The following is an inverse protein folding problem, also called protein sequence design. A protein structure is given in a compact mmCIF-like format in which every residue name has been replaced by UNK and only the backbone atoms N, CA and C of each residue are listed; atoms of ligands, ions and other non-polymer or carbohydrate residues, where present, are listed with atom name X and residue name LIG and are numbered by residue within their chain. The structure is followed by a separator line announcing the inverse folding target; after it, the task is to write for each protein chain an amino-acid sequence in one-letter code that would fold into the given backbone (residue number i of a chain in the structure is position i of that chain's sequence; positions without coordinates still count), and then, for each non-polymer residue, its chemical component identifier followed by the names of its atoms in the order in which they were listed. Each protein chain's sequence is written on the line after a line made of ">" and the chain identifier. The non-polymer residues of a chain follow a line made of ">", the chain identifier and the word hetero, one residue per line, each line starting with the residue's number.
data_IF_784910911718
#
_entry.id   IF_784910911718
#
_cell.length_a   1.000
_cell.length_b   1.000
_cell.length_c   1.000
_cell.angle_alpha   90.00
_cell.angle_beta   90.00
_cell.angle_gamma   90.00
#
_symmetry.space_group_name_H-M   'P 1'
#
loop_
_entity.id
_entity.type
_entity.pdbx_description
1 polymer ?
#
# COMPACT_ATOMS: atom_id res chain seq x y z
N UNK A 1 30.41 -18.01 11.08
CA UNK A 1 30.78 -16.83 9.71
C UNK A 1 32.14 -17.51 9.02
N UNK A 2 31.66 -17.41 7.37
CA UNK A 2 32.95 -17.99 7.18
C UNK A 2 32.85 -16.96 6.08
N UNK A 3 34.21 -16.30 5.92
CA UNK A 3 34.67 -15.57 5.04
C UNK A 3 35.22 -16.06 3.92
N UNK A 4 34.49 -15.95 2.80
CA UNK A 4 35.25 -16.85 1.41
C UNK A 4 36.01 -15.78 0.34
N UNK A 5 36.93 -16.24 1.09
CA UNK A 5 38.12 -15.16 -0.28
C UNK A 5 37.76 -15.55 -1.24
N UNK A 6 37.59 -15.13 -1.93
CA UNK A 6 37.37 -15.70 -4.07
C UNK A 6 37.89 -14.34 -4.50
N UNK A 7 39.82 -14.77 -4.15
CA UNK A 7 40.59 -14.97 -4.88
C UNK A 7 42.22 -15.18 -3.88
N UNK A 8 43.03 -16.20 -3.83
CA UNK A 8 44.21 -16.16 -3.81
C UNK A 8 45.54 -16.26 -5.26
N UNK A 9 46.72 -16.34 -5.30
CA UNK A 9 46.75 -16.30 -6.79
C UNK A 9 46.87 -17.68 -7.65
N UNK A 10 45.96 -17.38 -8.25
CA UNK A 10 45.20 -18.40 -9.41
C UNK A 10 43.61 -17.96 -9.75
N UNK A 11 43.44 -16.96 -10.19
CA UNK A 11 42.33 -16.10 -10.33
C UNK A 11 41.01 -17.42 -11.08
N UNK A 12 40.25 -17.89 -10.38
CA UNK A 12 38.86 -18.33 -10.52
C UNK A 12 38.53 -17.44 -11.78
N UNK A 13 38.65 -17.04 -12.72
CA UNK A 13 38.24 -16.32 -13.78
C UNK A 13 36.71 -16.59 -14.31
N UNK A 14 35.68 -15.14 -14.33
CA UNK A 14 34.78 -15.19 -14.53
C UNK A 14 34.02 -16.60 -15.53
N UNK A 15 32.97 -17.11 -15.78
CA UNK A 15 31.66 -17.41 -14.67
C UNK A 15 31.95 -17.90 -13.22
N UNK A 16 31.39 -17.49 -12.33
CA UNK A 16 31.29 -18.45 -11.19
C UNK A 16 30.86 -19.33 -10.80
N UNK A 17 29.59 -19.74 -11.46
CA UNK A 17 28.38 -19.65 -11.63
C UNK A 17 27.73 -20.41 -11.17
N UNK A 18 27.65 -19.25 -9.80
CA UNK A 18 26.41 -18.93 -8.73
C UNK A 18 25.57 -18.23 -9.97
N UNK A 19 24.00 -18.98 -9.17
CA UNK A 19 22.82 -18.11 -9.59
C UNK A 19 22.40 -17.61 -8.47
N UNK A 20 21.97 -16.54 -8.11
CA UNK A 20 21.45 -15.80 -6.87
C UNK A 20 19.77 -15.22 -7.02
N UNK A 21 19.25 -15.38 -6.35
CA UNK A 21 17.48 -15.55 -5.70
C UNK A 21 17.08 -14.42 -4.75
N UNK A 22 16.23 -13.24 -5.11
CA UNK A 22 15.64 -12.33 -3.98
C UNK A 22 15.21 -13.33 -2.81
N UNK A 23 15.49 -13.28 -1.70
CA UNK A 23 15.11 -13.43 -0.34
C UNK A 23 13.76 -12.30 0.01
N UNK A 24 12.94 -12.60 0.70
CA UNK A 24 11.59 -12.10 1.14
C UNK A 24 11.90 -10.94 1.88
N UNK A 25 13.25 -10.90 2.58
CA UNK A 25 13.86 -10.18 3.05
C UNK A 25 14.97 -8.94 2.54
N UNK A 26 14.67 -9.18 1.44
CA UNK A 26 15.29 -8.28 0.27
C UNK A 26 17.03 -8.88 0.16
N UNK A 27 17.59 -9.70 0.76
CA UNK A 27 18.30 -9.84 0.96
C UNK A 27 18.82 -11.26 -0.50
N UNK A 28 20.50 -11.30 -0.65
CA UNK A 28 20.89 -11.85 -1.98
C UNK A 28 21.29 -13.76 -1.12
N UNK A 29 20.70 -14.28 -2.10
CA UNK A 29 20.82 -15.35 -1.41
C UNK A 29 21.46 -16.89 -2.60
N UNK A 30 21.86 -17.64 -2.60
CA UNK A 30 22.87 -18.58 -3.44
C UNK A 30 20.83 -19.34 -4.02
N UNK A 31 20.57 -19.83 -5.15
CA UNK A 31 19.90 -20.25 -5.84
C UNK A 31 20.35 -21.13 -6.40
N UNK A 32 20.47 -21.42 -7.05
CA UNK A 32 22.10 -22.66 -7.75
C UNK A 32 22.96 -22.55 -7.74
N UNK A 33 24.02 -23.44 -7.74
CA UNK A 33 25.34 -23.47 -8.43
C UNK A 33 25.53 -24.63 -9.55
N UNK A 34 26.14 -24.22 -10.90
CA UNK A 34 26.01 -24.47 -11.91
C UNK A 34 27.61 -25.53 -12.20
N UNK A 35 27.27 -27.04 -12.49
CA UNK A 35 27.86 -27.80 -12.29
C UNK A 35 29.24 -27.63 -13.20
N UNK A 36 30.82 -27.65 -12.59
CA UNK A 36 31.89 -27.88 -13.37
C UNK A 36 32.60 -26.53 -13.28
N UNK A 37 31.40 -25.39 -12.64
CA UNK A 37 32.09 -24.44 -12.34
C UNK A 37 32.93 -23.94 -10.98
N UNK A 38 33.50 -22.83 -11.10
CA UNK A 38 34.84 -22.45 -9.87
C UNK A 38 33.86 -22.37 -8.35
N UNK A 39 32.59 -22.62 -8.65
CA UNK A 39 31.55 -22.28 -7.21
C UNK A 39 31.43 -24.27 -6.46
N UNK A 40 31.69 -24.63 -7.50
CA UNK A 40 31.27 -25.78 -8.11
C UNK A 40 32.33 -26.71 -7.35
N UNK A 41 33.16 -26.49 -8.16
CA UNK A 41 34.76 -27.50 -7.89
C UNK A 41 34.94 -26.83 -6.39
N UNK A 42 35.36 -25.81 -6.10
CA UNK A 42 35.08 -25.64 -4.86
C UNK A 42 34.79 -25.56 -3.56
N UNK A 43 33.63 -26.30 -3.51
CA UNK A 43 32.49 -27.21 -2.32
C UNK A 43 32.49 -25.48 -1.59
N UNK A 44 32.77 -24.72 -1.38
CA UNK A 44 33.12 -23.49 -0.79
C UNK A 44 31.74 -23.10 -0.26
N UNK A 45 30.51 -22.95 -1.50
CA UNK A 45 29.21 -22.80 -1.12
C UNK A 45 28.10 -23.64 -1.19
N UNK A 46 26.84 -23.24 -0.41
CA UNK A 46 25.90 -24.16 -0.35
C UNK A 46 24.57 -23.17 -1.04
N UNK A 47 23.94 -24.37 -1.65
CA UNK A 47 22.35 -23.23 -2.06
C UNK A 47 21.71 -22.96 -0.93
N UNK A 48 21.11 -21.77 -0.71
CA UNK A 48 20.52 -20.84 0.54
C UNK A 48 21.73 -19.90 0.91
N UNK A 49 22.95 -20.13 1.13
CA UNK A 49 23.63 -19.15 1.65
C UNK A 49 23.80 -17.59 1.25
N UNK A 50 23.63 -16.79 2.05
CA UNK A 50 23.71 -15.48 2.19
C UNK A 50 24.80 -14.78 2.01
N UNK A 51 24.92 -13.79 1.04
CA UNK A 51 25.71 -12.93 1.07
C UNK A 51 25.53 -11.57 2.08
N UNK A 52 26.23 -11.56 2.58
CA UNK A 52 26.55 -10.15 3.50
C UNK A 52 27.52 -9.14 3.42
N UNK A 53 28.29 -9.11 2.91
CA UNK A 53 29.14 -8.37 2.30
C UNK A 53 30.11 -9.03 1.11
N UNK A 54 29.63 -7.53 0.17
CA UNK A 54 30.58 -7.53 -1.69
C UNK A 54 31.57 -6.86 -1.67
N UNK A 55 32.96 -6.71 -2.38
CA UNK A 55 33.44 -5.45 -3.32
C UNK A 55 32.87 -4.71 -3.69
N UNK A 56 33.00 -3.33 -3.75
CA UNK A 56 32.23 -2.68 -4.63
C UNK A 56 32.67 -2.75 -6.19
N UNK A 57 32.16 -1.84 -6.73
CA UNK A 57 32.06 -2.19 -8.22
C UNK A 57 33.42 -2.22 -8.59
N UNK A 58 35.10 -0.97 -8.12
CA UNK A 58 35.72 -0.87 -8.34
C UNK A 58 36.77 -0.70 -7.31
N UNK A 59 38.36 -1.46 -7.34
CA UNK A 59 38.63 -0.83 -5.56
C UNK A 59 39.07 -2.22 -5.07
N UNK A 60 39.39 -2.78 -3.76
CA UNK A 60 39.36 -3.62 -2.96
C UNK A 60 38.05 -4.06 -1.96
N UNK A 61 37.71 -2.85 -1.56
CA UNK A 61 36.97 -2.19 -0.60
C UNK A 61 35.64 -3.29 -0.30
N UNK A 62 35.63 -3.38 0.74
CA UNK A 62 34.09 -4.64 1.04
C UNK A 62 33.53 -3.46 2.29
N UNK A 63 32.21 -3.78 1.35
CA UNK A 63 31.11 -2.84 1.83
C UNK A 63 29.69 -4.07 2.31
N UNK A 64 28.78 -4.12 3.38
CA UNK A 64 27.58 -4.73 3.52
C UNK A 64 26.99 -4.91 2.32
N UNK A 65 26.35 -6.17 2.05
CA UNK A 65 25.59 -6.21 0.78
C UNK A 65 24.22 -5.16 1.82
N UNK A 66 24.15 -4.41 0.62
CA UNK A 66 22.63 -4.07 0.10
C UNK A 66 21.54 -4.70 0.05
N UNK A 67 20.50 -4.03 -0.58
CA UNK A 67 18.98 -4.75 -0.80
C UNK A 67 19.76 -5.37 -2.81
N UNK A 68 18.80 -6.80 -2.97
CA UNK A 68 19.65 -7.73 -3.89
C UNK A 68 19.83 -7.07 -5.18
N UNK A 69 18.93 -5.83 -5.51
CA UNK A 69 19.51 -5.44 -6.81
C UNK A 69 20.52 -4.64 -6.65
N UNK A 70 21.08 -3.93 -5.56
CA UNK A 70 22.21 -3.73 -5.22
C UNK A 70 23.46 -3.91 -5.37
N UNK A 71 23.35 -5.33 -4.65
CA UNK A 71 24.52 -6.35 -4.38
C UNK A 71 24.33 -7.10 -6.26
N UNK A 72 23.41 -7.31 -6.72
CA UNK A 72 23.39 -8.29 -7.94
C UNK A 72 24.04 -7.01 -8.82
N UNK A 73 24.28 -5.95 -9.10
CA UNK A 73 24.70 -4.99 -9.78
C UNK A 73 26.07 -4.42 -9.66
N UNK A 74 26.56 -4.84 -8.32
CA UNK A 74 28.06 -4.87 -7.72
C UNK A 74 28.45 -6.18 -8.27
N UNK A 75 28.22 -7.67 -8.04
CA UNK A 75 28.34 -8.31 -8.31
C UNK A 75 28.58 -8.93 -10.00
N UNK A 76 27.65 -8.43 -10.59
CA UNK A 76 27.37 -8.09 -12.41
C UNK A 76 28.30 -7.09 -13.08
N UNK A 77 28.78 -6.15 -12.19
CA UNK A 77 29.50 -4.71 -13.35
C UNK A 77 30.75 -4.90 -12.56
N UNK A 78 31.08 -6.03 -11.66
CA UNK A 78 32.73 -6.31 -10.85
C UNK A 78 33.71 -6.29 -11.97
N UNK A 79 34.69 -5.16 -11.98
CA UNK A 79 36.04 -5.49 -13.18
C UNK A 79 37.19 -5.77 -11.69
N UNK A 80 37.71 -7.04 -12.31
CA UNK A 80 39.00 -7.74 -11.72
C UNK A 80 37.76 -8.49 -10.30
N UNK A 81 38.77 -9.09 -9.49
CA UNK A 81 38.04 -10.23 -8.82
C UNK A 81 37.10 -9.73 -7.88
N UNK A 82 36.20 -10.40 -7.57
CA UNK A 82 34.83 -10.38 -6.87
C UNK A 82 35.09 -10.97 -5.54
N UNK A 83 35.26 -10.17 -3.95
CA UNK A 83 35.00 -10.57 -2.83
C UNK A 83 33.84 -10.56 -2.09
N UNK A 84 33.01 -11.55 -1.68
CA UNK A 84 32.25 -11.69 -1.06
C UNK A 84 32.19 -12.12 0.27
N UNK A 85 31.33 -11.18 1.35
CA UNK A 85 31.38 -12.15 2.79
C UNK A 85 29.78 -13.26 2.99
N UNK A 86 30.24 -14.42 2.90
CA UNK A 86 28.71 -14.98 2.93
C UNK A 86 28.40 -15.92 4.38
N UNK A 87 27.24 -15.75 4.82
CA UNK A 87 26.56 -16.22 5.97
C UNK A 87 26.11 -17.85 5.41
N UNK A 88 27.10 -19.01 6.06
CA UNK A 88 26.18 -20.55 5.90
C UNK A 88 25.15 -20.67 5.82
N UNK A 89 24.45 -21.57 5.27
CA UNK A 89 22.67 -21.71 6.10
C UNK A 89 22.52 -22.88 5.44
N UNK A 90 23.47 -23.76 5.11
CA UNK A 90 23.67 -25.52 5.64
C UNK A 90 21.96 -25.35 4.38
N UNK A 91 21.80 -25.11 3.37
CA UNK A 91 20.55 -25.56 2.54
C UNK A 91 19.23 -25.54 3.02
N UNK A 92 19.47 -24.46 4.04
CA UNK A 92 17.88 -23.70 4.15
C UNK A 92 17.80 -22.91 3.17
N UNK A 93 16.31 -23.12 2.83
CA UNK A 93 15.81 -22.10 1.17
C UNK A 93 14.40 -21.49 2.10
N UNK A 94 14.51 -21.42 3.15
CA UNK A 94 13.20 -20.18 4.06
C UNK A 94 14.13 -18.91 3.86
N UNK A 95 14.76 -18.46 3.13
CA UNK A 95 14.67 -16.65 2.17
C UNK A 95 14.00 -16.68 1.52
N UNK A 96 12.85 -17.98 1.05
CA UNK A 96 12.03 -17.73 0.14
C UNK A 96 10.32 -17.16 0.91
N UNK A 97 10.30 -17.46 1.83
CA UNK A 97 9.69 -17.41 3.25
C UNK A 97 8.54 -17.85 2.46
N UNK A 98 6.88 -17.76 3.24
CA UNK A 98 5.79 -18.44 3.24
C UNK A 98 5.08 -17.26 2.24
N UNK A 99 4.84 -18.13 0.79
CA UNK A 99 3.53 -17.10 0.41
C UNK A 99 2.46 -16.28 0.60
N UNK A 100 2.69 -14.96 0.65
CA UNK A 100 1.15 -13.69 0.25
C UNK A 100 0.27 -14.79 -0.18
N UNK A 101 -1.17 -14.43 0.38
CA UNK A 101 -2.40 -15.11 0.28
C UNK A 101 -2.85 -14.41 -0.99
N UNK A 102 -2.23 -13.24 -1.87
CA UNK A 102 -2.34 -12.89 -3.17
C UNK A 102 -1.39 -14.23 -3.90
N UNK A 103 0.03 -14.62 -4.08
CA UNK A 103 0.67 -15.68 -4.56
C UNK A 103 -0.01 -16.86 -4.66
N UNK A 104 -0.74 -17.13 -3.05
CA UNK A 104 -1.13 -18.71 -3.05
C UNK A 104 -2.58 -18.49 -3.97
N UNK A 105 -3.46 -17.41 -4.01
CA UNK A 105 -4.53 -17.36 -4.85
C UNK A 105 -4.12 -17.46 -6.43
N UNK A 106 -3.38 -16.65 -6.53
CA UNK A 106 -2.48 -16.44 -8.19
C UNK A 106 -2.30 -17.89 -8.58
N UNK A 107 -1.41 -18.25 -7.95
CA UNK A 107 -1.06 -19.39 -8.07
C UNK A 107 -2.20 -20.86 -8.20
N UNK A 108 -2.77 -20.62 -7.36
CA UNK A 108 -3.79 -21.83 -7.37
C UNK A 108 -4.97 -21.39 -8.71
N UNK A 109 -5.12 -20.09 -8.78
CA UNK A 109 -6.33 -20.05 -10.26
C UNK A 109 -5.36 -20.07 -10.99
N UNK A 110 -4.10 -20.11 -11.66
CA UNK A 110 -3.16 -20.83 -12.60
C UNK A 110 -3.28 -22.28 -12.59
N UNK A 111 -3.13 -23.32 -11.64
CA UNK A 111 -3.02 -24.67 -12.01
C UNK A 111 -4.92 -24.88 -11.85
N UNK A 112 -5.99 -24.42 -12.01
CA UNK A 112 -7.33 -24.49 -11.90
C UNK A 112 -7.99 -25.39 -10.88
N UNK A 113 -7.11 -25.56 -10.08
CA UNK A 113 -7.58 -26.65 -8.36
C UNK A 113 -7.37 -25.61 -7.67
N UNK A 114 -8.55 -25.08 -6.64
CA UNK A 114 -8.93 -24.36 -5.57
C UNK A 114 -9.15 -25.30 -4.98
N UNK A 115 -7.77 -25.25 -3.91
CA UNK A 115 -7.72 -25.97 -2.71
C UNK A 115 -8.42 -25.50 -1.08
N UNK A 116 -8.29 -25.81 -0.05
CA UNK A 116 -9.30 -25.18 1.24
C UNK A 116 -7.95 -24.25 1.81
N UNK A 117 -7.22 -24.45 1.33
CA UNK A 117 -6.33 -23.18 1.86
C UNK A 117 -6.62 -21.93 1.10
N UNK A 118 -7.06 -21.51 -0.11
CA UNK A 118 -8.32 -20.82 -0.79
C UNK A 118 -8.98 -20.43 -0.24
N UNK A 119 -9.92 -21.46 0.29
CA UNK A 119 -11.16 -21.65 0.76
C UNK A 119 -10.90 -20.48 2.58
N UNK A 120 -10.16 -20.78 2.93
CA UNK A 120 -9.99 -20.22 4.05
C UNK A 120 -9.56 -18.70 3.94
N UNK A 121 -8.41 -18.58 2.95
CA UNK A 121 -8.23 -17.17 2.85
C UNK A 121 -9.61 -16.55 2.93
N UNK A 122 -10.18 -16.92 1.43
CA UNK A 122 -11.32 -16.11 1.10
C UNK A 122 -12.53 -15.94 2.17
N UNK A 123 -12.50 -17.02 3.21
CA UNK A 123 -13.53 -16.87 4.54
C UNK A 123 -12.77 -15.52 5.73
N UNK A 124 -11.68 -15.36 5.50
CA UNK A 124 -10.55 -14.92 6.82
C UNK A 124 -11.33 -13.30 5.83
N UNK A 125 -10.63 -13.10 4.71
CA UNK A 125 -10.82 -11.62 4.21
C UNK A 125 -12.35 -11.59 4.20
N UNK A 126 -13.33 -12.33 4.01
CA UNK A 126 -15.00 -12.07 3.94
C UNK A 126 -14.77 -11.47 5.46
N UNK A 127 -14.50 -12.23 6.38
CA UNK A 127 -14.71 -12.00 8.20
C UNK A 127 -14.28 -10.42 8.63
N UNK A 128 -12.94 -10.01 7.88
CA UNK A 128 -12.31 -8.99 8.46
C UNK A 128 -12.59 -7.82 7.18
N UNK A 129 -13.60 -7.97 6.34
CA UNK A 129 -14.60 -6.87 5.82
C UNK A 129 -15.63 -6.57 6.77
N UNK A 130 -16.61 -7.88 6.96
CA UNK A 130 -17.40 -7.32 7.67
C UNK A 130 -16.93 -6.55 9.36
N UNK A 131 -16.26 -6.86 10.05
CA UNK A 131 -15.42 -6.64 11.07
C UNK A 131 -15.01 -5.37 10.80
N UNK A 132 -14.48 -5.13 10.05
CA UNK A 132 -14.03 -3.29 9.40
C UNK A 132 -15.41 -2.87 9.25
N UNK A 133 -16.53 -2.94 8.86
CA UNK A 133 -17.57 -2.19 8.17
C UNK A 133 -18.37 -2.05 10.03
N UNK A 134 -18.78 -3.28 10.63
CA UNK A 134 -19.17 -2.82 12.05
C UNK A 134 -18.26 -2.40 12.90
N UNK A 135 -16.79 -2.20 12.58
CA UNK A 135 -16.08 -0.81 13.47
C UNK A 135 -16.02 0.16 12.83
N UNK A 136 -16.27 0.64 11.35
CA UNK A 136 -17.09 2.00 11.66
C UNK A 136 -18.29 2.70 11.38
N UNK A 137 -19.30 1.77 11.78
CA UNK A 137 -20.76 1.57 11.84
C UNK A 137 -20.92 2.11 13.66
N UNK A 138 -19.75 1.52 13.81
CA UNK A 138 -19.82 1.61 15.80
C UNK A 138 -19.16 3.07 15.84
N UNK A 139 -17.95 3.16 15.32
CA UNK A 139 -17.38 4.47 15.68
C UNK A 139 -18.13 5.78 14.79
N UNK A 140 -18.49 5.66 13.82
CA UNK A 140 -19.31 6.82 13.20
C UNK A 140 -21.11 7.18 14.74
N UNK A 141 -21.05 5.52 14.89
CA UNK A 141 -22.74 6.02 15.92
C UNK A 141 -22.39 6.83 17.58
N UNK A 142 -20.62 6.15 17.79
CA UNK A 142 -19.97 6.75 18.99
C UNK A 142 -20.00 8.17 18.73
N UNK A 143 -19.26 9.01 17.67
CA UNK A 143 -18.93 10.18 17.31
C UNK A 143 -20.20 10.90 17.10
N UNK A 144 -21.42 10.66 16.50
CA UNK A 144 -22.74 11.23 17.01
C UNK A 144 -23.16 11.38 18.00
N UNK A 145 -22.53 10.38 19.29
CA UNK A 145 -23.17 10.24 20.23
C UNK A 145 -22.37 11.82 21.09
N UNK A 146 -21.25 11.61 20.80
CA UNK A 146 -20.00 12.69 21.16
C UNK A 146 -20.33 13.83 20.74
N UNK A 147 -21.03 14.53 19.62
CA UNK A 147 -21.45 15.51 18.98
C UNK A 147 -22.74 15.97 19.54
N UNK A 148 -23.71 15.33 19.87
CA UNK A 148 -24.79 15.60 20.48
C UNK A 148 -24.70 15.83 22.15
N UNK A 149 -23.62 15.79 22.24
CA UNK A 149 -23.07 16.24 24.19
C UNK A 149 -22.35 17.18 23.83
N UNK A 150 -21.81 17.68 22.88
CA UNK A 150 -20.97 18.92 23.00
C UNK A 150 -19.82 18.83 22.44
N UNK A 151 -19.31 17.35 22.72
CA UNK A 151 -17.65 17.36 22.93
C UNK A 151 -17.18 16.69 21.32
N UNK A 152 -17.37 18.21 20.78
CA UNK A 152 -16.70 18.09 18.99
C UNK A 152 -15.35 17.61 19.06
N UNK A 153 -14.46 17.93 19.89
CA UNK A 153 -12.59 17.05 19.34
C UNK A 153 -13.39 16.14 19.22
N UNK A 154 -13.59 15.06 20.36
CA UNK A 154 -13.93 13.65 20.60
C UNK A 154 -14.60 13.12 19.40
N UNK A 155 -15.74 13.95 19.19
CA UNK A 155 -16.62 13.43 17.70
C UNK A 155 -15.74 13.33 16.60
N UNK A 156 -15.12 14.65 16.64
CA UNK A 156 -14.12 14.64 15.70
C UNK A 156 -13.30 13.22 14.93
N UNK A 157 -12.53 13.21 16.05
CA UNK A 157 -11.80 12.13 16.06
C UNK A 157 -12.04 10.34 15.95
N UNK A 158 -13.25 10.49 16.29
CA UNK A 158 -14.60 9.12 16.00
C UNK A 158 -14.33 9.47 14.34
N UNK A 159 -15.27 10.20 13.75
CA UNK A 159 -15.14 10.19 12.19
C UNK A 159 -13.76 10.09 11.20
N UNK A 160 -13.01 10.99 12.06
CA UNK A 160 -11.69 10.88 11.18
C UNK A 160 -10.89 9.29 11.35
N UNK A 161 -11.63 8.54 11.84
CA UNK A 161 -10.89 7.40 12.43
C UNK A 161 -11.84 6.42 11.43
N UNK A 162 -13.24 6.88 11.45
CA UNK A 162 -13.94 6.28 10.25
C UNK A 162 -13.21 6.49 8.77
N UNK A 163 -12.79 7.66 8.39
CA UNK A 163 -11.94 7.99 6.76
C UNK A 163 -10.91 7.51 6.73
N UNK A 164 -10.20 7.18 7.73
CA UNK A 164 -8.68 6.04 8.27
C UNK A 164 -8.84 4.92 8.18
N UNK A 165 -9.92 4.18 7.86
CA UNK A 165 -10.20 3.19 7.37
C UNK A 165 -11.22 2.56 6.30
N UNK A 166 -10.60 2.81 5.44
CA UNK A 166 -11.36 2.54 3.83
C UNK A 166 -12.34 2.83 3.97
N UNK A 167 -13.65 3.99 4.34
CA UNK A 167 -14.97 3.53 3.97
C UNK A 167 -14.90 3.21 2.70
N UNK A 168 -16.87 3.34 2.41
CA UNK A 168 -17.37 3.17 0.98
C UNK A 168 -17.47 4.92 0.74
N UNK A 169 -17.67 5.08 -0.28
CA UNK A 169 -17.82 6.52 -0.63
C UNK A 169 -19.07 7.17 0.19
N UNK A 170 -20.11 6.28 0.23
CA UNK A 170 -21.55 6.75 0.91
C UNK A 170 -20.50 7.11 2.41
N UNK A 171 -20.21 6.07 3.06
CA UNK A 171 -19.98 6.29 4.61
C UNK A 171 -18.62 7.20 4.84
N UNK A 172 -17.81 7.60 3.83
CA UNK A 172 -16.78 8.65 3.84
C UNK A 172 -17.50 9.97 3.63
N UNK A 173 -18.46 10.46 2.43
CA UNK A 173 -19.19 11.04 2.34
C UNK A 173 -20.19 11.82 3.84
N UNK A 174 -20.42 10.67 4.04
CA UNK A 174 -21.51 11.10 5.80
C UNK A 174 -20.24 11.84 6.94
N UNK A 175 -19.13 10.72 7.00
CA UNK A 175 -17.78 11.16 7.77
C UNK A 175 -17.33 12.48 7.55
N UNK A 176 -17.21 12.70 6.69
CA UNK A 176 -16.47 14.03 6.05
C UNK A 176 -17.28 15.29 6.24
N UNK A 177 -18.95 14.77 6.22
CA UNK A 177 -19.91 16.15 6.53
C UNK A 177 -19.99 16.41 8.02
N UNK A 178 -19.84 14.89 8.78
CA UNK A 178 -20.09 15.44 10.67
C UNK A 178 -18.71 15.64 10.93
N UNK A 179 -17.48 15.35 10.05
CA UNK A 179 -16.36 16.27 10.38
C UNK A 179 -16.77 17.62 10.43
N UNK A 180 -17.27 18.17 9.05
CA UNK A 180 -17.32 19.57 8.77
C UNK A 180 -18.26 20.34 9.82
N UNK A 181 -19.05 20.13 10.19
CA UNK A 181 -20.05 20.11 11.55
C UNK A 181 -19.35 20.24 12.77
N UNK A 182 -18.32 19.28 13.14
CA UNK A 182 -17.26 19.49 14.53
C UNK A 182 -16.44 20.43 14.07
N UNK A 183 -15.97 21.17 12.63
CA UNK A 183 -14.83 22.16 12.67
C UNK A 183 -15.82 23.66 12.48
N UNK A 184 -16.80 23.55 12.09
CA UNK A 184 -17.27 24.49 12.26
C UNK A 184 -18.07 25.10 13.96
N UNK A 185 -18.52 23.64 14.37
CA UNK A 185 -18.93 24.37 15.96
C UNK A 185 -17.13 24.46 16.63
N UNK A 186 -16.46 24.15 16.64
CA UNK A 186 -14.87 24.51 16.98
C UNK A 186 -14.33 26.08 16.35
N UNK A 187 -15.18 26.52 15.45
CA UNK A 187 -14.76 27.69 14.85
C UNK A 187 -13.55 27.72 14.17
N UNK A 188 -13.20 26.27 13.20
CA UNK A 188 -12.24 26.20 12.60
C UNK A 188 -12.57 25.74 11.04
N UNK A 189 -12.66 27.80 10.92
CA UNK A 189 -13.51 27.61 9.59
C UNK A 189 -12.81 26.86 8.11
N UNK A 190 -11.35 27.24 8.09
CA UNK A 190 -10.67 26.66 7.25
C UNK A 190 -10.42 25.11 6.67
N UNK A 191 -10.56 24.17 7.57
CA UNK A 191 -10.59 23.10 8.36
C UNK A 191 -12.52 22.14 7.75
N UNK A 192 -13.00 23.27 8.76
CA UNK A 192 -14.42 22.71 8.03
C UNK A 192 -15.05 22.66 6.69
N UNK A 193 -14.35 24.00 6.25
CA UNK A 193 -14.88 23.78 4.46
C UNK A 193 -13.64 22.88 3.77
N UNK A 194 -12.48 22.72 3.96
CA UNK A 194 -12.09 21.74 3.04
C UNK A 194 -12.72 20.35 3.74
N UNK A 195 -13.31 19.75 4.72
CA UNK A 195 -13.91 18.80 5.03
C UNK A 195 -15.48 19.04 4.51
N UNK A 196 -16.32 19.83 4.69
CA UNK A 196 -17.56 20.11 3.33
C UNK A 196 -17.21 19.89 2.33
N UNK A 197 -15.97 20.16 1.35
CA UNK A 197 -15.62 19.79 0.31
C UNK A 197 -15.00 18.69 0.32
N UNK A 198 -14.75 17.78 0.48
CA UNK A 198 -14.53 16.37 0.94
C UNK A 198 -15.70 15.25 1.25
N UNK A 199 -16.89 16.31 1.53
CA UNK A 199 -17.73 15.14 1.36
C UNK A 199 -18.48 15.69 0.15
N UNK A 200 -18.77 16.59 0.24
CA UNK A 200 -19.19 17.21 -1.49
C UNK A 200 -18.76 15.90 -2.83
N UNK A 201 -17.23 16.15 -2.88
CA UNK A 201 -16.37 15.03 -3.72
C UNK A 201 -16.53 13.41 -3.59
N UNK A 202 -17.01 13.22 -2.15
CA UNK A 202 -17.05 11.80 -2.31
C UNK A 202 -18.77 11.69 -2.36
N UNK A 203 -19.77 12.51 -2.66
CA UNK A 203 -21.08 12.52 -3.02
C UNK A 203 -21.94 12.88 -1.88
N UNK A 204 -21.66 13.54 -1.02
CA UNK A 204 -22.72 14.09 -0.45
C UNK A 204 -23.70 15.02 -1.37
N UNK A 205 -25.00 14.55 -1.25
CA UNK A 205 -26.37 14.75 -2.23
C UNK A 205 -27.14 15.50 -1.18
N UNK A 206 -27.15 15.70 -0.14
CA UNK A 206 -28.62 16.31 0.90
C UNK A 206 -27.86 18.16 0.46
N UNK A 207 -27.74 18.57 -0.46
CA UNK A 207 -27.57 20.25 -0.26
C UNK A 207 -28.10 21.10 0.09
N UNK A 208 -29.63 20.72 0.65
CA UNK A 208 -30.58 21.35 1.18
C UNK A 208 -29.83 22.04 2.80
N UNK A 209 -29.29 20.62 3.16
CA UNK A 209 -29.07 20.53 4.54
C UNK A 209 -27.80 21.19 4.59
N UNK A 210 -27.13 20.80 3.70
CA UNK A 210 -25.32 22.04 3.77
C UNK A 210 -26.07 23.72 3.78
N UNK A 211 -27.08 23.94 3.39
CA UNK A 211 -27.19 25.41 3.35
C UNK A 211 -28.16 25.75 4.57
N UNK A 212 -28.73 24.86 5.75
CA UNK A 212 -30.07 25.20 6.20
C UNK A 212 -29.16 24.59 7.93
N UNK A 213 -27.68 23.67 7.67
CA UNK A 213 -28.18 23.11 8.83
C UNK A 213 -27.47 24.02 10.18
N UNK A 214 -27.72 24.20 10.98
CA UNK A 214 -27.26 25.14 12.19
C UNK A 214 -25.92 24.79 12.50
N UNK A 215 -25.70 23.90 12.25
CA UNK A 215 -24.26 22.97 12.88
C UNK A 215 -22.65 23.66 11.64
N UNK A 216 -23.85 23.80 11.01
CA UNK A 216 -22.35 24.62 9.79
C UNK A 216 -22.81 26.18 9.67
N UNK A 217 -23.34 26.68 10.81
CA UNK A 217 -23.73 27.83 10.54
C UNK A 217 -22.19 28.82 10.38
N UNK A 218 -21.12 28.75 11.59
CA UNK A 218 -19.68 29.29 10.87
C UNK A 218 -19.26 29.61 9.70
N UNK A 219 -19.36 28.15 9.05
CA UNK A 219 -19.07 28.28 7.48
C UNK A 219 -19.66 29.22 6.96
N UNK A 220 -20.94 28.77 6.91
CA UNK A 220 -22.15 29.60 6.22
C UNK A 220 -21.96 31.14 5.87
N UNK A 221 -21.69 31.44 7.10
CA UNK A 221 -21.60 32.97 7.12
C UNK A 221 -20.29 33.68 6.60
N UNK A 222 -19.15 32.38 5.60
CA UNK A 222 -18.11 32.66 5.03
C UNK A 222 -18.32 33.00 3.76
N UNK A 223 -17.41 33.95 2.95
CA UNK A 223 -17.45 33.71 1.46
C UNK A 223 -17.21 32.52 0.70
N UNK A 224 -16.50 32.18 1.15
CA UNK A 224 -15.70 30.62 0.80
C UNK A 224 -16.58 29.82 0.81
N UNK A 225 -17.43 29.82 1.84
CA UNK A 225 -18.76 28.35 1.52
C UNK A 225 -19.49 28.92 0.50
N UNK A 226 -20.36 30.44 0.31
CA UNK A 226 -20.91 30.45 -1.22
C UNK A 226 -20.20 30.05 -2.53
N UNK A 227 -18.84 30.54 -1.97
CA UNK A 227 -17.39 29.85 -3.48
C UNK A 227 -17.72 28.50 -3.56
N UNK A 228 -17.60 27.76 -2.56
CA UNK A 228 -17.81 26.27 -2.75
C UNK A 228 -18.69 25.80 -2.85
N UNK A 229 -20.52 25.71 -2.57
CA UNK A 229 -21.59 25.57 -2.94
C UNK A 229 -21.66 25.99 -4.50
N UNK A 230 -21.43 27.50 -5.08
CA UNK A 230 -21.81 27.46 -6.50
C UNK A 230 -21.13 26.53 -7.61
N UNK A 231 -19.99 25.84 -6.87
CA UNK A 231 -18.99 25.19 -7.87
C UNK A 231 -19.71 23.99 -7.57
N UNK A 232 -19.73 23.61 -6.87
CA UNK A 232 -21.16 21.96 -7.08
C UNK A 232 -21.93 22.41 -7.52
N UNK A 233 -22.92 23.52 -7.09
CA UNK A 233 -24.22 23.92 -8.26
C UNK A 233 -24.14 23.53 -9.63
N UNK A 234 -23.05 24.42 -10.16
CA UNK A 234 -22.95 24.27 -11.28
C UNK A 234 -22.80 23.32 -12.09
N UNK A 235 -21.57 22.34 -11.59
CA UNK A 235 -21.41 21.35 -12.23
C UNK A 235 -22.53 20.38 -11.96
N UNK A 236 -23.26 20.28 -11.17
CA UNK A 236 -24.43 19.19 -11.05
C UNK A 236 -25.25 19.87 -12.08
N UNK A 237 -26.16 21.06 -12.40
CA UNK A 237 -26.72 22.14 -13.43
C UNK A 237 -26.09 21.30 -15.10
N UNK A 238 -25.17 21.30 -14.79
CA UNK A 238 -24.25 21.14 -15.98
C UNK A 238 -24.32 19.59 -16.39
N UNK A 239 -24.18 18.67 -15.42
CA UNK A 239 -24.26 16.98 -15.30
C UNK A 239 -25.72 16.86 -15.74
N UNK A 240 -26.80 17.29 -15.23
CA UNK A 240 -28.06 17.22 -15.46
C UNK A 240 -28.49 17.50 -16.85
N UNK A 241 -27.69 19.09 -17.57
CA UNK A 241 -28.23 19.46 -18.28
C UNK A 241 -27.88 18.52 -19.81
N UNK A 242 -26.79 18.01 -19.53
CA UNK A 242 -26.07 17.31 -20.67
C UNK A 242 -26.53 16.06 -20.64
N UNK A 243 -26.82 15.38 -19.74
CA UNK A 243 -27.49 13.77 -19.44
C UNK A 243 -29.19 14.48 -20.16
N UNK A 244 -30.00 15.22 -19.56
CA UNK A 244 -31.11 15.50 -20.26
C UNK A 244 -31.23 15.68 -21.98
N UNK A 245 -30.23 16.54 -22.28
CA UNK A 245 -29.62 16.37 -23.89
C UNK A 245 -29.35 14.77 -24.38
N UNK A 246 -28.59 14.26 -23.89
CA UNK A 246 -27.94 13.04 -24.09
C UNK A 246 -29.53 12.03 -24.13
N UNK A 247 -30.33 12.11 -23.25
CA UNK A 247 -31.55 11.13 -23.54
C UNK A 247 -32.75 11.82 -24.36
N UNK A 248 -32.63 13.61 -24.62
CA UNK A 248 -33.95 13.90 -25.36
C UNK A 248 -33.36 13.44 -27.08
N UNK A 249 -31.83 13.21 -27.17
CA UNK A 249 -31.12 13.11 -28.57
C UNK A 249 -30.48 11.48 -28.86
N UNK A 250 -31.24 10.33 -27.75
CA UNK A 250 -31.33 9.43 -28.02
C UNK A 250 -30.16 8.72 -28.69
N UNK A 251 -28.99 8.59 -28.61
CA UNK A 251 -27.74 7.71 -29.28
C UNK A 251 -28.19 6.45 -28.77
N UNK A 252 -29.29 5.89 -29.78
CA UNK A 252 -29.57 4.67 -28.91
C UNK A 252 -28.75 3.75 -30.55
N UNK A 253 -27.49 3.57 -29.80
CA UNK A 253 -26.56 2.66 -30.73
C UNK A 253 -27.05 1.10 -30.12
N UNK A 254 -27.62 0.83 -31.18
CA UNK A 254 -27.71 -1.01 -31.86
C UNK A 254 -26.65 -1.80 -31.45
#
# INVERSE_FOLDING_TARGET
>A
MTVAILTAPGAAEQPLGLKFAKGRDGGTYIDAIAPGYSADKTGQFSVGDKVISTSAVFGTEIWPAAEYGRTMYTIRQRIGPLYMKMQRRFGNLDYAGEMSEKEIIRAERNSGVISDRVREIQRQNYQRKIEQKERRERELREGLQLYKSGNYEEAREKFESVLGSRPTTTEASVASYNVACCYSKLNQIQAGLSALEDALEEGYEDFKRIRTDPDLANLRATAEFDTLLKRFDESFINENAINAIKSLFGFNKK
#
